data_IF_878445307263
#
_entry.id   IF_878445307263
#
_cell.length_a   1.000
_cell.length_b   1.000
_cell.length_c   1.000
_cell.angle_alpha   90.00
_cell.angle_beta   90.00
_cell.angle_gamma   90.00
#
_symmetry.space_group_name_H-M   'P 1'
#
loop_
_entity.id
_entity.type
_entity.pdbx_description
1 polymer ?
#
# COMPACT_ATOMS: atom_id res chain seq x y z
N UNK A 1 23.29 1.30 6.40
CA UNK A 1 22.51 0.49 5.87
C UNK A 1 21.71 1.15 5.13
N UNK A 2 21.80 1.55 3.61
CA UNK A 2 20.39 2.24 3.42
C UNK A 2 19.40 1.02 2.80
N UNK A 3 18.44 0.30 3.81
CA UNK A 3 17.26 -0.61 3.05
C UNK A 3 16.86 -0.21 1.51
N UNK A 4 17.04 -0.49 0.54
CA UNK A 4 15.99 -0.28 -0.77
C UNK A 4 14.75 0.13 -0.48
N UNK A 5 14.79 0.90 -1.92
CA UNK A 5 13.94 1.67 -1.69
C UNK A 5 12.51 0.57 -2.45
N UNK A 6 11.34 0.64 -1.59
CA UNK A 6 10.21 0.08 -2.30
C UNK A 6 9.58 1.13 -3.70
N UNK A 7 9.52 0.22 -4.65
CA UNK A 7 9.11 0.76 -6.11
C UNK A 7 8.44 -0.48 -6.89
N UNK A 8 7.07 -0.18 -6.67
CA UNK A 8 6.02 -1.28 -7.23
C UNK A 8 5.39 -0.36 -8.37
N UNK A 9 5.36 -1.46 -9.23
CA UNK A 9 4.33 -0.57 -10.95
C UNK A 9 3.94 -1.99 -11.30
N UNK A 10 2.52 -1.94 -11.21
CA UNK A 10 2.02 -3.52 -11.81
C UNK A 10 0.39 -2.89 -12.37
N UNK A 11 -0.52 -4.20 -12.98
CA UNK A 11 -1.41 -3.76 -13.65
C UNK A 11 -2.60 -4.33 -11.97
N UNK A 12 -2.44 -5.40 -11.42
CA UNK A 12 -2.93 -5.39 -10.59
C UNK A 12 -1.90 -5.68 -8.88
N UNK A 13 -2.14 -5.61 -7.61
CA UNK A 13 -1.52 -5.65 -6.63
C UNK A 13 -2.55 -6.81 -5.83
N UNK A 14 -2.47 -7.71 -5.55
CA UNK A 14 -3.05 -8.86 -4.55
C UNK A 14 -1.93 -8.80 -3.08
N UNK A 15 -2.37 -8.15 -2.09
CA UNK A 15 -2.11 -8.31 -0.62
C UNK A 15 -2.29 -9.17 -0.28
N UNK A 16 -3.34 -9.62 -0.29
CA UNK A 16 -4.80 -10.28 0.65
C UNK A 16 -3.88 -11.27 1.83
N UNK A 17 -3.70 -11.01 2.93
CA UNK A 17 -2.77 -11.45 3.90
C UNK A 17 -1.51 -11.36 3.94
N UNK A 18 -0.80 -10.85 2.56
CA UNK A 18 0.52 -10.86 2.90
C UNK A 18 1.32 -9.11 3.56
N UNK A 19 2.13 -9.50 3.83
CA UNK A 19 2.91 -8.06 3.75
C UNK A 19 4.03 -7.29 2.77
N UNK A 20 3.99 -6.32 2.61
CA UNK A 20 4.51 -5.34 1.72
C UNK A 20 5.60 -4.66 2.63
N UNK A 21 6.61 -4.54 3.06
CA UNK A 21 7.42 -3.31 4.11
C UNK A 21 8.78 -2.60 3.47
N UNK A 22 8.61 -1.78 3.04
CA UNK A 22 9.65 -0.27 3.05
C UNK A 22 10.52 -0.21 4.71
N UNK A 23 11.24 -0.69 4.89
CA UNK A 23 12.03 -0.73 6.28
C UNK A 23 13.10 0.75 6.53
N UNK A 24 13.39 0.81 5.62
CA UNK A 24 13.83 1.95 5.06
C UNK A 24 13.18 3.52 5.28
N UNK A 25 13.97 4.52 5.69
CA UNK A 25 13.02 5.94 5.43
C UNK A 25 12.78 6.77 4.43
N UNK A 26 13.54 6.35 3.28
CA UNK A 26 13.13 7.09 2.07
C UNK A 26 11.28 6.70 1.65
N UNK A 27 11.48 7.21 0.65
CA UNK A 27 10.28 7.11 0.06
C UNK A 27 9.47 5.62 -0.63
N UNK A 28 8.20 5.32 -0.09
CA UNK A 28 8.09 3.88 -1.00
C UNK A 28 6.82 4.45 -2.04
N UNK A 29 6.79 3.86 -3.16
CA UNK A 29 5.94 4.24 -4.40
C UNK A 29 5.22 3.12 -4.56
N UNK A 30 3.76 2.75 -4.69
CA UNK A 30 3.44 1.86 -4.99
C UNK A 30 2.21 2.49 -5.89
N UNK A 31 2.43 2.13 -7.09
CA UNK A 31 1.52 2.44 -8.19
C UNK A 31 0.67 1.15 -8.89
N UNK A 32 -0.65 1.16 -8.96
CA UNK A 32 -1.08 -0.23 -9.72
C UNK A 32 -2.50 0.83 -10.70
N UNK A 33 -2.60 0.16 -11.78
CA UNK A 33 -3.31 0.52 -12.72
C UNK A 33 -5.04 0.27 -12.26
N UNK A 34 -4.48 -1.35 -12.04
CA UNK A 34 -5.97 -1.84 -11.69
C UNK A 34 -6.57 -1.30 -10.14
N UNK A 35 -7.24 -2.59 -9.40
CA UNK A 35 -7.45 -2.51 -8.11
C UNK A 35 -5.84 -3.45 -7.22
N UNK A 36 -6.03 -2.28 -6.22
CA UNK A 36 -5.00 -2.97 -5.05
C UNK A 36 -5.67 -3.26 -4.07
N UNK A 37 -5.76 -5.08 -4.11
CA UNK A 37 -6.30 -5.90 -2.91
C UNK A 37 -5.12 -5.90 -1.78
N UNK A 38 -6.00 -5.72 -0.70
CA UNK A 38 -4.92 -5.48 0.84
C UNK A 38 -5.72 -6.12 1.72
N UNK A 39 -6.98 -6.92 1.52
CA UNK A 39 -7.93 -6.97 2.60
C UNK A 39 -6.96 -8.38 3.15
N UNK A 40 -8.30 -9.08 4.18
CA UNK A 40 -7.84 -10.43 4.99
C UNK A 40 -6.34 -10.12 5.67
N UNK A 41 -6.34 -9.22 7.03
CA UNK A 41 -5.36 -8.98 7.25
C UNK A 41 -3.81 -8.78 6.22
N UNK A 42 -4.03 -8.08 4.93
CA UNK A 42 -2.69 -7.62 4.19
C UNK A 42 -2.16 -6.04 4.79
N UNK A 43 -1.05 -6.59 4.82
CA UNK A 43 -0.41 -4.94 5.18
C UNK A 43 1.05 -4.64 4.37
N UNK A 44 0.91 -3.10 4.27
CA UNK A 44 1.74 -2.10 3.68
C UNK A 44 1.78 -1.23 4.09
N UNK A 45 3.34 -1.36 4.45
CA UNK A 45 3.43 -0.52 5.53
C UNK A 45 4.89 0.10 5.10
N UNK A 46 5.50 1.60 5.56
CA UNK A 46 6.46 2.04 5.08
C UNK A 46 7.22 2.63 6.99
N UNK A 47 8.36 2.95 7.12
CA UNK A 47 9.17 3.73 7.50
C UNK A 47 9.55 5.18 6.98
N UNK A 48 9.40 5.26 5.94
CA UNK A 48 9.83 6.57 5.75
C UNK A 48 8.34 7.05 4.96
N UNK A 49 8.14 8.00 4.30
CA UNK A 49 6.94 8.28 3.01
C UNK A 49 6.51 7.24 2.43
N UNK A 50 4.90 7.10 2.36
CA UNK A 50 4.13 6.38 1.73
C UNK A 50 3.23 6.88 0.87
N UNK A 51 3.48 6.88 -0.67
CA UNK A 51 3.10 6.97 -1.47
C UNK A 51 2.22 5.90 -2.57
N UNK A 52 0.86 5.80 -2.39
CA UNK A 52 -0.15 4.50 -3.12
C UNK A 52 -0.99 5.36 -4.33
N UNK A 53 -0.92 4.96 -5.32
CA UNK A 53 -1.89 5.15 -6.64
C UNK A 53 -1.91 4.01 -6.88
N UNK A 54 -3.52 4.08 -6.83
CA UNK A 54 -4.52 2.81 -7.54
C UNK A 54 -5.41 3.18 -8.45
N UNK A 55 -6.10 2.63 -9.23
CA UNK A 55 -7.45 2.13 -10.41
C UNK A 55 -8.49 2.14 -8.67
N UNK A 56 -8.61 1.48 -8.27
CA UNK A 56 -9.44 1.25 -6.93
C UNK A 56 -8.65 0.96 -5.38
N UNK A 57 -9.07 0.43 -4.18
CA UNK A 57 -8.33 0.15 -3.39
C UNK A 57 -8.83 -0.43 -2.29
N UNK A 58 -9.00 -1.49 -2.69
CA UNK A 58 -9.79 -3.02 -0.93
C UNK A 58 -8.88 -2.87 -0.23
N UNK A 59 -8.72 -2.11 1.26
CA UNK A 59 -8.18 -2.31 2.39
C UNK A 59 -9.06 -2.81 3.52
N UNK A 60 -9.64 -3.69 3.26
CA UNK A 60 -11.18 -4.30 4.34
C UNK A 60 -11.14 -5.32 4.63
N UNK A 61 -11.45 -5.50 5.89
CA UNK A 61 -11.12 -7.05 6.86
C UNK A 61 -9.46 -7.48 7.02
N UNK A 62 -9.63 -6.39 8.05
CA UNK A 62 -8.19 -6.08 8.59
C UNK A 62 -7.22 -5.55 8.10
N UNK A 63 -7.42 -5.03 6.41
CA UNK A 63 -6.61 -4.68 5.92
C UNK A 63 -5.72 -3.79 6.23
N UNK A 64 -4.53 -3.60 6.61
CA UNK A 64 -3.28 -2.10 7.38
C UNK A 64 -2.45 -1.62 6.24
N UNK A 65 -2.98 -0.24 5.39
CA UNK A 65 -1.86 0.61 4.82
C UNK A 65 -1.34 1.35 5.79
N UNK A 66 -0.07 1.68 6.30
CA UNK A 66 0.68 2.35 7.14
C UNK A 66 1.93 3.26 6.76
N UNK A 67 2.04 4.26 7.24
CA UNK A 67 3.43 5.08 6.94
C UNK A 67 3.89 5.73 8.48
N UNK A 68 4.95 5.69 8.92
CA UNK A 68 5.47 6.35 10.28
C UNK A 68 6.04 7.60 9.91
N UNK A 69 6.04 8.23 8.31
CA UNK A 69 5.99 9.75 8.15
C UNK A 69 4.98 10.39 7.80
N UNK A 70 4.87 10.22 6.02
CA UNK A 70 3.52 10.63 5.13
C UNK A 70 3.06 9.51 4.73
N UNK A 71 1.38 9.62 4.85
CA UNK A 71 0.63 8.50 3.89
C UNK A 71 0.10 9.10 2.88
N UNK A 72 0.07 8.97 1.61
CA UNK A 72 -1.03 9.15 0.41
C UNK A 72 -1.55 8.30 -0.08
N UNK A 73 -2.57 8.37 -0.31
CA UNK A 73 -3.43 7.45 -1.12
C UNK A 73 -4.59 8.25 -2.09
N UNK A 74 -4.46 7.53 -3.52
CA UNK A 74 -4.64 8.37 -4.30
C UNK A 74 -5.48 7.48 -4.68
N UNK A 75 -7.08 7.07 -4.94
CA UNK A 75 -7.82 6.36 -6.13
C UNK A 75 -8.34 6.83 -7.01
N UNK A 76 -8.53 6.40 -8.36
CA UNK A 76 -9.42 7.12 -9.17
C UNK A 76 -10.89 6.14 -9.38
N UNK A 77 -11.10 5.26 -8.61
CA UNK A 77 -11.95 4.89 -8.34
C UNK A 77 -12.75 4.55 -6.39
N UNK A 78 -13.62 3.12 -6.37
CA UNK A 78 -13.58 3.12 -4.82
C UNK A 78 -12.25 2.80 -4.30
N UNK A 79 -12.47 3.36 -3.26
CA UNK A 79 -11.36 3.22 -1.85
C UNK A 79 -12.14 2.69 -0.47
N UNK A 80 -11.91 1.94 -0.41
CA UNK A 80 -13.01 0.63 0.67
C UNK A 80 -11.48 0.77 1.80
N UNK A 81 -12.28 1.19 3.08
CA UNK A 81 -11.37 0.75 4.54
C UNK A 81 -12.07 0.10 5.00
N UNK A 82 -13.61 -0.57 5.21
CA UNK A 82 -14.18 -1.17 5.71
C UNK A 82 -13.78 -1.85 7.01
N UNK A 83 -13.71 -2.06 7.98
CA UNK A 83 -13.11 -2.80 9.38
C UNK A 83 -11.47 -3.02 8.77
N UNK A 84 -10.88 -2.05 8.70
CA UNK A 84 -9.18 -1.85 8.64
C UNK A 84 -8.46 -1.22 9.47
#
# INVERSE_FOLDING_TARGET
>A
MSAGQLAVQVGQLDNQGGKLLQTGTGTAHVTVRGQLDNRQAGELAANGQLQVQAGSIDNSGKGRITSTASLELASQGLLNNVDG
#
